data_IF_483649348274
#
_entry.id   IF_483649348274
#
_cell.length_a   1.000
_cell.length_b   1.000
_cell.length_c   1.000
_cell.angle_alpha   90.00
_cell.angle_beta   90.00
_cell.angle_gamma   90.00
#
_symmetry.space_group_name_H-M   'P 1'
#
loop_
_entity.id
_entity.type
_entity.pdbx_description
1 polymer ?
#
# COMPACT_ATOMS: atom_id res chain seq x y z
N UNK A 1 -16.16 4.38 21.64
CA UNK A 1 -15.90 4.17 20.04
C UNK A 1 -14.51 4.61 19.56
N UNK A 2 -13.33 5.40 20.49
CA UNK A 2 -12.01 5.61 19.78
C UNK A 2 -11.55 4.27 19.19
N UNK A 3 -11.27 3.31 19.92
CA UNK A 3 -10.94 1.68 19.66
C UNK A 3 -11.68 1.48 18.39
N UNK A 4 -12.54 1.38 18.07
CA UNK A 4 -13.32 1.59 16.48
C UNK A 4 -12.75 1.49 15.79
N UNK A 5 -12.66 3.07 15.32
CA UNK A 5 -11.90 3.99 14.58
C UNK A 5 -10.27 3.36 14.05
N UNK A 6 -9.52 2.94 15.43
CA UNK A 6 -8.27 2.78 14.95
C UNK A 6 -8.06 1.40 14.31
N UNK A 7 -8.81 0.49 14.58
CA UNK A 7 -9.17 -0.87 14.41
C UNK A 7 -9.38 -1.05 12.81
N UNK A 8 -10.45 0.03 12.58
CA UNK A 8 -10.76 0.10 10.99
C UNK A 8 -9.41 0.58 10.90
N UNK A 9 -9.07 1.81 10.76
CA UNK A 9 -7.56 2.07 10.12
C UNK A 9 -6.74 0.91 9.78
N UNK A 10 -6.45 0.58 11.28
CA UNK A 10 -5.44 -0.30 11.05
C UNK A 10 -5.60 -1.64 9.86
N UNK A 11 -6.95 -2.35 10.04
CA UNK A 11 -7.68 -3.46 8.84
C UNK A 11 -7.07 -2.52 7.81
N UNK A 12 -8.01 -1.69 7.41
CA UNK A 12 -7.57 -1.16 5.81
C UNK A 12 -6.34 -0.76 5.46
N UNK A 13 -5.24 -0.71 6.69
CA UNK A 13 -4.23 -0.44 6.10
C UNK A 13 -3.63 -1.62 5.99
N UNK A 14 -3.75 -2.69 6.21
CA UNK A 14 -3.41 -3.99 6.06
C UNK A 14 -3.67 -4.39 4.69
N UNK A 15 -5.14 -4.22 4.46
CA UNK A 15 -5.76 -4.08 3.02
C UNK A 15 -5.17 -3.44 1.91
N UNK A 16 -4.50 -2.28 2.04
CA UNK A 16 -4.15 -1.45 1.76
C UNK A 16 -2.26 -2.04 1.09
N UNK A 17 -1.86 -2.51 2.25
CA UNK A 17 -0.28 -3.11 1.81
C UNK A 17 -0.64 -4.86 1.03
N UNK A 18 -1.69 -5.00 1.01
CA UNK A 18 -2.54 -6.42 0.55
C UNK A 18 -2.38 -6.13 -1.27
N UNK A 19 -3.22 -4.89 -1.09
CA UNK A 19 -3.15 -4.33 -2.88
C UNK A 19 -2.03 -3.79 -3.44
N UNK A 20 -1.38 -3.07 -2.71
CA UNK A 20 0.62 -3.02 -2.97
C UNK A 20 0.78 -3.82 -3.16
N UNK A 21 1.23 -4.81 -2.84
CA UNK A 21 2.12 -6.34 -3.00
C UNK A 21 1.36 -6.78 -4.24
N UNK A 22 0.04 -6.96 -4.42
CA UNK A 22 -0.86 -7.62 -5.35
C UNK A 22 -0.61 -6.71 -7.01
N UNK A 23 -0.26 -5.10 -6.70
CA UNK A 23 -0.43 -4.24 -7.64
C UNK A 23 1.21 -4.25 -8.10
N UNK A 24 2.09 -4.43 -7.11
CA UNK A 24 3.48 -3.91 -7.51
C UNK A 24 3.60 -5.51 -8.61
N UNK A 25 3.08 -6.58 -8.22
CA UNK A 25 3.85 -7.61 -8.75
C UNK A 25 2.81 -8.20 -10.34
N UNK A 26 1.93 -7.55 -10.36
CA UNK A 26 0.58 -7.63 -11.90
C UNK A 26 1.77 -6.31 -12.47
N UNK A 27 2.41 -5.42 -11.75
CA UNK A 27 2.39 -4.76 -12.90
C UNK A 27 3.82 -4.78 -13.65
N UNK A 28 4.66 -5.37 -12.68
CA UNK A 28 6.16 -5.84 -12.71
C UNK A 28 6.41 -6.83 -13.42
N UNK A 29 5.79 -8.04 -13.97
CA UNK A 29 5.54 -9.13 -14.89
C UNK A 29 5.33 -8.61 -16.31
N UNK A 30 6.46 -9.45 -16.85
CA UNK A 30 6.37 -9.54 -18.68
C UNK A 30 5.03 -10.50 -19.02
N UNK A 31 4.05 -9.80 -19.46
CA UNK A 31 3.17 -10.76 -20.21
C UNK A 31 2.54 -12.36 -19.30
N UNK A 32 1.72 -12.40 -19.11
CA UNK A 32 0.97 -13.40 -18.72
C UNK A 32 1.04 -14.68 -17.56
N UNK A 33 2.16 -14.04 -16.68
CA UNK A 33 2.59 -14.72 -15.69
C UNK A 33 0.88 -14.10 -14.74
N UNK A 34 1.05 -16.18 -13.35
CA UNK A 34 -0.10 -15.17 -12.71
C UNK A 34 0.37 -14.65 -11.43
N UNK A 35 -0.56 -13.98 -10.94
CA UNK A 35 -0.17 -12.91 -10.05
C UNK A 35 -0.09 -13.72 -8.42
N UNK A 36 1.14 -13.74 -8.03
CA UNK A 36 1.63 -14.36 -6.63
C UNK A 36 1.48 -13.55 -5.41
N UNK A 37 1.08 -13.47 -4.40
CA UNK A 37 1.71 -12.64 -3.25
C UNK A 37 2.86 -13.09 -2.81
N UNK A 38 3.52 -12.20 -2.95
CA UNK A 38 4.99 -12.55 -3.02
C UNK A 38 5.43 -10.78 -1.93
N UNK A 39 5.36 -10.21 -0.96
CA UNK A 39 5.46 -9.18 -0.22
C UNK A 39 7.02 -8.86 -0.67
N UNK A 40 8.23 -9.83 -0.24
CA UNK A 40 9.77 -9.40 -0.32
C UNK A 40 9.63 -8.84 -1.75
N UNK A 41 9.63 -9.82 -2.80
CA UNK A 41 9.50 -9.28 -4.19
C UNK A 41 9.23 -8.13 -4.58
N UNK A 42 8.08 -7.69 -4.04
CA UNK A 42 7.52 -6.78 -4.50
C UNK A 42 7.96 -5.06 -3.83
N UNK A 43 8.12 -5.38 -2.80
CA UNK A 43 8.72 -4.03 -2.13
C UNK A 43 10.34 -4.06 -2.54
N UNK A 44 10.83 -5.23 -2.87
CA UNK A 44 12.08 -5.01 -3.69
C UNK A 44 11.80 -4.50 -5.21
N UNK A 45 11.26 -4.48 -5.93
CA UNK A 45 10.64 -4.19 -7.10
C UNK A 45 10.47 -3.09 -7.20
N UNK A 46 9.43 -2.55 -6.36
CA UNK A 46 8.98 -1.25 -6.17
C UNK A 46 10.17 -0.05 -5.86
N UNK A 47 10.78 -0.29 -4.75
CA UNK A 47 12.19 0.64 -4.50
C UNK A 47 13.27 0.71 -5.51
N UNK A 48 13.67 -0.50 -6.27
CA UNK A 48 14.45 -0.64 -7.12
C UNK A 48 13.93 0.27 -8.30
N UNK A 49 12.76 -0.13 -8.52
CA UNK A 49 12.03 1.28 -9.88
C UNK A 49 12.20 2.63 -9.90
N UNK A 50 12.07 2.44 -8.22
CA UNK A 50 12.47 3.81 -8.16
C UNK A 50 13.85 4.51 -8.26
N UNK A 51 14.72 3.77 -7.36
CA UNK A 51 16.01 4.05 -7.66
C UNK A 51 16.66 3.87 -8.83
N UNK A 52 16.75 2.68 -9.30
CA UNK A 52 17.07 2.71 -10.85
C UNK A 52 16.69 3.90 -11.52
N UNK A 53 15.41 4.32 -11.50
CA UNK A 53 15.02 5.44 -12.49
C UNK A 53 15.66 7.11 -12.05
N UNK A 54 15.55 7.01 -10.86
CA UNK A 54 15.78 8.63 -10.00
C UNK A 54 17.08 8.63 -8.56
N UNK A 55 18.12 7.54 -9.13
CA UNK A 55 19.11 7.99 -8.21
C UNK A 55 18.86 7.37 -6.64
N UNK A 56 19.41 8.41 -5.61
CA UNK A 56 18.95 8.07 -4.52
C UNK A 56 17.93 9.22 -4.33
N UNK A 57 17.65 9.77 -4.86
CA UNK A 57 16.29 10.76 -4.84
C UNK A 57 15.19 9.99 -5.13
N UNK A 58 15.00 8.90 -5.81
CA UNK A 58 14.32 7.72 -6.34
C UNK A 58 13.37 7.15 -5.14
N UNK A 59 14.83 6.59 -4.43
CA UNK A 59 14.24 6.29 -2.81
C UNK A 59 13.42 6.64 -2.19
N UNK A 60 13.82 8.25 -1.57
CA UNK A 60 13.10 9.30 -0.98
C UNK A 60 11.82 9.55 -1.70
N UNK A 61 11.43 9.61 -2.68
CA UNK A 61 10.05 9.57 -3.22
C UNK A 61 9.31 8.62 -3.41
N UNK A 62 9.57 7.71 -3.82
CA UNK A 62 9.25 5.95 -3.33
C UNK A 62 8.47 5.67 -1.99
N UNK A 63 9.57 6.08 -0.97
CA UNK A 63 9.42 5.95 0.27
C UNK A 63 7.85 7.06 0.65
N UNK A 64 7.98 8.03 0.32
CA UNK A 64 7.26 9.50 0.80
C UNK A 64 6.23 8.43 -0.06
N UNK A 65 6.06 8.15 -1.16
CA UNK A 65 4.89 7.97 -1.90
C UNK A 65 4.13 6.53 -1.19
N UNK A 66 5.06 5.49 -0.81
CA UNK A 66 4.45 4.58 -0.10
C UNK A 66 3.71 4.69 1.23
N UNK A 67 4.37 5.93 1.82
CA UNK A 67 3.82 6.18 3.41
C UNK A 67 2.64 6.77 3.18
N UNK A 68 2.58 8.19 1.94
CA UNK A 68 1.49 8.31 1.75
C UNK A 68 -0.02 7.79 1.31
N UNK A 69 0.50 6.55 0.19
CA UNK A 69 -0.48 5.64 0.05
C UNK A 69 -0.97 4.70 1.67
N UNK A 70 -0.10 4.75 2.20
CA UNK A 70 -0.36 3.60 3.65
C UNK A 70 -1.34 4.26 4.37
N UNK A 71 -1.12 5.98 4.69
CA UNK A 71 -2.13 6.82 4.83
C UNK A 71 -3.19 7.14 4.71
N UNK A 72 -3.29 7.05 3.48
CA UNK A 72 -4.69 6.87 2.53
C UNK A 72 -5.39 6.11 2.86
N UNK A 73 -5.01 4.79 3.21
CA UNK A 73 -5.59 3.88 3.70
C UNK A 73 -6.13 3.94 4.77
N UNK A 74 -5.10 4.01 5.78
CA UNK A 74 -5.60 4.66 6.83
C UNK A 74 -6.72 5.20 7.30
N UNK A 75 -6.57 6.64 6.07
CA UNK A 75 -7.71 7.48 6.55
C UNK A 75 -9.00 6.78 5.91
N UNK A 76 -9.32 5.78 5.16
CA UNK A 76 -10.40 5.55 4.50
C UNK A 76 -10.96 4.53 5.62
N UNK A 77 -10.27 3.63 6.58
CA UNK A 77 -10.95 3.02 7.55
C UNK A 77 -11.80 3.53 8.16
N UNK A 78 -11.22 4.86 8.63
CA UNK A 78 -11.70 5.70 9.64
C UNK A 78 -12.48 6.23 9.04
N UNK A 79 -12.73 6.89 7.76
CA UNK A 79 -13.80 7.40 7.25
C UNK A 79 -15.04 5.90 6.77
N UNK A 80 -14.78 5.40 6.86
CA UNK A 80 -16.15 3.36 6.93
C UNK A 80 -17.09 3.73 8.36
N UNK A 81 -15.51 3.36 9.34
CA UNK A 81 -15.87 3.31 10.32
C UNK A 81 -16.89 4.44 11.10
N UNK A 82 -16.12 5.66 10.59
CA UNK A 82 -17.22 7.19 11.16
C UNK A 82 -18.75 7.20 10.07
N UNK A 83 -18.92 6.09 9.21
CA UNK A 83 -20.62 5.92 8.26
C UNK A 83 -21.02 5.31 9.11
N UNK A 84 -20.39 4.09 9.56
CA UNK A 84 -21.18 3.07 10.18
C UNK A 84 -21.62 3.23 11.61
N UNK A 85 -20.84 4.43 12.54
CA UNK A 85 -21.25 5.07 13.72
C UNK A 85 -22.32 5.93 13.40
N UNK A 86 -22.31 6.32 11.81
CA UNK A 86 -23.50 6.81 11.78
C UNK A 86 -24.72 6.31 11.49
N UNK A 87 -24.88 5.23 10.99
CA UNK A 87 -26.35 4.37 11.07
C UNK A 87 -27.08 4.10 12.48
#
# INVERSE_FOLDING_TARGET
MKNTKITFGIISLIIGIILFILLVDLFSKPSNLTVAFDPIGSFQTYFFSFGFTLGVIGWIIGSVLLIGYLFLFYLIGIWISKKIAKQ
#
